data_IF_452912168475
#
_entry.id   IF_452912168475
#
_cell.length_a   1.000
_cell.length_b   1.000
_cell.length_c   1.000
_cell.angle_alpha   90.00
_cell.angle_beta   90.00
_cell.angle_gamma   90.00
#
_symmetry.space_group_name_H-M   'P 1'
#
loop_
_entity.id
_entity.type
_entity.pdbx_description
1 polymer ?
#
# COMPACT_ATOMS: atom_id res chain seq x y z
N UNK A 1 18.52 46.86 15.91
CA UNK A 1 18.89 45.16 15.76
C UNK A 1 17.31 44.61 15.83
N UNK A 2 17.07 44.37 14.43
CA UNK A 2 15.30 43.91 14.01
C UNK A 2 15.91 42.52 14.82
N UNK A 3 15.32 41.81 15.95
CA UNK A 3 14.75 40.37 16.50
C UNK A 3 14.86 39.47 15.05
N UNK A 4 15.26 38.61 14.36
CA UNK A 4 15.25 37.97 13.98
C UNK A 4 13.82 37.08 15.13
N UNK A 5 12.89 36.65 14.35
CA UNK A 5 11.45 36.35 14.80
C UNK A 5 11.96 34.62 14.72
N UNK A 6 12.00 34.02 15.69
CA UNK A 6 12.68 32.30 15.95
C UNK A 6 11.26 31.65 15.30
N UNK A 7 11.45 30.69 14.03
CA UNK A 7 10.14 30.05 13.67
C UNK A 7 9.45 29.35 14.53
N UNK A 8 8.34 29.20 14.34
CA UNK A 8 7.46 28.11 15.07
C UNK A 8 8.37 26.78 14.91
N UNK A 9 7.81 26.20 15.90
CA UNK A 9 8.46 24.35 16.03
C UNK A 9 7.68 23.58 14.94
N UNK A 10 6.90 23.94 14.71
CA UNK A 10 5.34 23.37 13.92
C UNK A 10 6.65 23.82 12.09
N UNK A 11 7.08 25.10 11.87
CA UNK A 11 7.44 25.40 10.20
C UNK A 11 8.96 24.73 10.25
N UNK A 12 9.68 24.77 11.82
CA UNK A 12 11.19 23.98 11.53
C UNK A 12 10.90 22.39 11.00
N UNK A 13 10.26 22.00 11.89
CA UNK A 13 10.06 20.37 11.49
C UNK A 13 9.62 19.89 10.64
N UNK A 14 8.54 21.19 9.84
CA UNK A 14 8.04 20.27 8.51
C UNK A 14 8.87 20.69 7.55
N UNK A 15 10.10 22.02 7.79
CA UNK A 15 11.02 22.11 7.03
C UNK A 15 12.02 20.95 6.94
N UNK A 16 12.35 20.58 8.13
CA UNK A 16 13.50 19.15 8.52
C UNK A 16 12.50 18.07 8.00
N UNK A 17 11.45 17.77 8.25
CA UNK A 17 10.79 16.20 8.18
C UNK A 17 10.91 16.11 6.40
N UNK A 18 10.81 17.14 5.80
CA UNK A 18 10.35 16.83 4.32
C UNK A 18 11.90 17.26 3.35
N UNK A 19 12.76 17.38 4.07
CA UNK A 19 14.61 16.91 3.13
C UNK A 19 14.13 15.76 2.74
N UNK A 20 14.41 15.44 1.40
CA UNK A 20 14.63 14.24 0.81
C UNK A 20 13.38 13.75 0.53
N UNK A 21 12.25 13.98 0.32
CA UNK A 21 11.13 13.70 0.19
C UNK A 21 10.52 14.42 -1.40
N UNK A 22 10.40 13.35 -1.80
CA UNK A 22 9.63 14.25 -3.34
C UNK A 22 7.83 13.86 -3.87
N UNK A 23 7.34 12.49 -3.20
CA UNK A 23 5.59 12.72 -3.54
C UNK A 23 5.32 13.57 -2.88
N UNK A 24 4.12 13.96 -3.81
CA UNK A 24 3.01 15.00 -2.55
C UNK A 24 2.54 14.26 -1.78
N UNK A 25 1.74 12.78 -1.68
CA UNK A 25 1.02 11.88 -0.81
C UNK A 25 2.16 11.82 0.59
N UNK A 26 3.04 11.40 0.35
CA UNK A 26 4.38 11.73 1.37
C UNK A 26 4.60 12.97 2.18
N UNK A 27 4.75 14.15 1.76
CA UNK A 27 5.01 15.50 1.87
C UNK A 27 3.83 15.73 2.57
N UNK A 28 2.66 15.86 2.57
CA UNK A 28 1.41 15.91 3.00
C UNK A 28 1.31 15.09 4.45
N UNK A 29 1.62 13.84 4.60
CA UNK A 29 1.49 13.24 5.37
C UNK A 29 2.47 13.38 6.41
N UNK A 30 3.93 13.53 6.16
CA UNK A 30 4.47 14.39 7.15
C UNK A 30 3.99 15.76 7.78
N UNK A 31 4.08 16.55 6.68
CA UNK A 31 2.91 18.06 6.94
C UNK A 31 1.95 17.36 8.09
N UNK A 32 0.88 16.80 8.00
CA UNK A 32 -0.04 16.37 8.74
C UNK A 32 0.77 15.85 10.28
N UNK A 33 1.80 14.94 10.46
CA UNK A 33 2.11 14.36 11.40
C UNK A 33 3.19 15.28 12.30
N UNK A 34 3.40 16.27 11.73
CA UNK A 34 4.76 17.44 12.50
C UNK A 34 3.17 18.41 13.02
N UNK A 35 2.71 18.87 12.38
CA UNK A 35 1.58 19.42 13.17
C UNK A 35 0.83 19.08 13.81
N UNK A 36 -0.08 17.72 13.80
CA UNK A 36 -0.51 16.90 15.27
C UNK A 36 0.50 17.19 15.95
N UNK A 37 1.79 17.06 15.92
CA UNK A 37 2.73 16.57 17.35
C UNK A 37 3.04 18.28 17.80
N UNK A 38 3.05 19.07 17.13
CA UNK A 38 3.68 20.73 17.54
C UNK A 38 2.18 21.10 18.32
N UNK A 39 0.93 20.60 17.52
CA UNK A 39 -0.27 21.14 17.88
C UNK A 39 -0.04 20.64 19.56
N UNK A 40 -0.38 19.48 19.80
CA UNK A 40 0.12 18.64 21.12
C UNK A 40 0.57 19.62 21.92
N UNK A 41 2.51 19.58 21.76
CA UNK A 41 3.14 20.30 22.43
C UNK A 41 2.79 21.68 22.89
N UNK A 42 2.22 22.60 21.99
CA UNK A 42 1.91 23.84 22.18
C UNK A 42 0.94 23.48 23.60
N UNK A 43 -0.33 22.68 23.33
CA UNK A 43 -1.54 22.58 24.21
C UNK A 43 -0.83 21.99 25.63
N UNK A 44 -0.10 20.79 25.67
CA UNK A 44 0.10 20.05 26.78
C UNK A 44 1.38 20.99 27.18
N UNK A 45 2.34 21.17 27.08
CA UNK A 45 3.35 21.98 27.49
C UNK A 45 4.02 23.66 27.30
N UNK A 46 3.17 24.59 26.57
CA UNK A 46 3.11 25.54 26.39
C UNK A 46 4.57 25.78 24.87
N UNK A 47 5.03 24.42 25.02
CA UNK A 47 6.23 25.10 24.00
C UNK A 47 5.47 25.18 22.60
N UNK A 48 6.41 26.27 22.14
CA UNK A 48 6.21 26.44 21.07
C UNK A 48 7.49 26.90 19.79
N UNK A 49 8.56 26.66 20.80
CA UNK A 49 10.50 27.11 20.24
C UNK A 49 10.84 25.95 19.50
N UNK A 50 11.54 26.19 18.43
CA UNK A 50 12.36 25.08 18.00
C UNK A 50 13.65 24.50 19.14
N UNK A 51 14.04 25.65 19.94
CA UNK A 51 15.90 25.20 20.60
C UNK A 51 15.04 24.46 21.69
N UNK A 52 13.63 24.60 22.71
CA UNK A 52 13.35 23.86 23.30
C UNK A 52 12.70 22.37 23.39
N UNK A 53 12.01 22.28 21.92
CA UNK A 53 11.28 21.25 21.69
C UNK A 53 12.93 20.19 21.21
N UNK A 54 13.74 20.93 20.72
CA UNK A 54 15.16 20.05 20.40
C UNK A 54 15.56 19.82 21.49
N UNK A 55 15.91 20.47 22.42
CA UNK A 55 16.74 20.10 23.46
C UNK A 55 16.39 18.76 24.41
N UNK A 56 14.75 18.90 24.11
CA UNK A 56 14.31 18.09 24.91
C UNK A 56 13.35 16.99 24.21
N UNK A 57 14.24 16.59 22.74
CA UNK A 57 13.03 15.88 21.57
C UNK A 57 13.01 14.38 21.89
N UNK A 58 14.02 13.44 22.75
CA UNK A 58 13.42 12.15 22.64
C UNK A 58 12.57 11.95 23.65
N UNK A 59 12.59 13.02 24.80
CA UNK A 59 11.34 12.36 26.16
C UNK A 59 10.36 13.02 25.57
N UNK A 60 10.40 13.89 24.71
CA UNK A 60 8.76 14.60 24.29
C UNK A 60 8.39 13.43 23.09
N UNK A 61 9.30 12.92 22.02
CA UNK A 61 8.51 11.62 21.39
C UNK A 61 8.21 10.62 22.59
N UNK A 62 9.01 10.47 23.22
CA UNK A 62 8.83 9.57 24.25
C UNK A 62 7.18 8.97 24.69
N UNK A 63 6.49 10.39 25.02
CA UNK A 63 5.62 11.23 25.55
C UNK A 63 4.67 10.83 24.84
N UNK A 64 4.64 11.22 23.67
CA UNK A 64 3.58 11.18 22.78
C UNK A 64 3.34 10.20 21.77
N UNK A 65 4.40 9.10 21.74
CA UNK A 65 4.48 7.83 21.34
C UNK A 65 3.26 7.38 22.93
N UNK A 66 3.45 7.52 23.83
CA UNK A 66 2.77 6.71 24.93
C UNK A 66 1.38 7.40 24.96
N UNK A 67 0.93 8.63 24.83
CA UNK A 67 -0.05 8.93 24.16
C UNK A 67 -0.93 8.20 23.29
N UNK A 68 -0.32 8.19 21.98
CA UNK A 68 -0.72 7.22 20.71
C UNK A 68 -1.26 5.89 20.96
N UNK A 69 -0.73 5.43 22.05
CA UNK A 69 -0.57 3.98 22.38
C UNK A 69 -2.26 4.09 23.11
N UNK A 70 -1.81 5.04 24.41
CA UNK A 70 -3.14 5.05 25.17
C UNK A 70 -4.40 5.45 24.65
N UNK A 71 -4.25 5.85 23.31
CA UNK A 71 -5.16 6.35 22.41
C UNK A 71 -5.99 5.28 21.53
N UNK A 72 -5.02 3.97 21.78
CA UNK A 72 -5.95 2.71 20.99
C UNK A 72 -5.01 2.29 19.33
N UNK A 73 -4.09 3.35 19.20
CA UNK A 73 -3.27 3.17 17.59
C UNK A 73 -2.76 2.04 17.65
N UNK A 74 -2.52 1.06 16.50
CA UNK A 74 -2.02 -0.02 16.28
C UNK A 74 -0.64 0.50 16.30
N UNK A 75 0.44 -0.55 16.12
CA UNK A 75 2.20 -0.66 16.05
C UNK A 75 2.60 0.27 14.83
N UNK A 76 1.23 -0.10 14.08
CA UNK A 76 1.94 0.33 12.51
C UNK A 76 1.66 1.63 11.95
N UNK A 77 0.43 2.35 12.68
CA UNK A 77 -0.01 3.61 13.05
C UNK A 77 1.13 4.80 13.81
N UNK A 78 1.33 4.17 15.04
CA UNK A 78 2.50 4.59 15.75
C UNK A 78 3.68 4.95 15.11
N UNK A 79 4.08 4.13 14.56
CA UNK A 79 5.72 4.12 13.52
C UNK A 79 5.02 5.17 12.49
N UNK A 80 3.70 5.02 11.59
CA UNK A 80 3.57 6.27 10.78
C UNK A 80 3.51 7.94 10.83
N UNK A 81 3.56 8.01 12.64
CA UNK A 81 3.22 9.56 13.30
C UNK A 81 4.53 9.62 13.58
N UNK A 82 5.07 8.68 14.34
CA UNK A 82 6.76 8.61 15.13
C UNK A 82 7.84 9.44 13.64
N UNK A 83 7.59 8.25 12.37
CA UNK A 83 9.07 8.52 11.59
C UNK A 83 9.03 10.01 11.21
N UNK A 84 8.32 11.05 10.77
CA UNK A 84 8.43 11.92 10.47
C UNK A 84 8.82 12.95 11.04
N UNK A 85 8.26 12.77 12.91
CA UNK A 85 8.28 13.98 14.12
C UNK A 85 9.62 13.83 14.17
N UNK A 86 10.37 11.84 14.18
CA UNK A 86 11.94 12.09 14.28
C UNK A 86 12.46 12.80 13.61
N UNK A 87 12.39 12.91 12.17
CA UNK A 87 13.18 13.50 11.10
C UNK A 87 13.03 15.17 11.48
N UNK A 88 12.15 15.13 11.85
CA UNK A 88 11.53 16.69 12.25
C UNK A 88 12.27 17.03 13.04
N UNK A 89 12.78 16.59 14.36
CA UNK A 89 13.81 16.84 15.65
C UNK A 89 15.11 16.04 15.29
N UNK A 90 15.74 15.66 14.35
CA UNK A 90 16.57 15.01 14.33
C UNK A 90 17.05 13.92 15.15
N UNK A 91 16.10 13.32 15.90
CA UNK A 91 16.06 12.18 16.66
C UNK A 91 15.91 10.70 15.62
N UNK A 92 17.15 9.98 16.06
CA UNK A 92 16.96 8.51 15.93
C UNK A 92 15.62 8.01 15.75
N UNK A 93 14.73 7.18 14.71
CA UNK A 93 13.80 6.21 15.21
C UNK A 93 13.88 5.17 16.49
N UNK A 94 15.60 4.64 16.19
CA UNK A 94 15.75 3.00 16.90
C UNK A 94 15.84 3.65 18.53
N UNK A 95 15.98 5.10 18.44
CA UNK A 95 16.22 5.72 20.43
C UNK A 95 14.70 5.74 20.62
N UNK A 96 13.54 5.44 20.23
CA UNK A 96 12.36 5.77 20.86
C UNK A 96 12.11 4.30 20.73
N UNK A 97 11.59 3.89 22.42
CA UNK A 97 11.06 3.09 22.96
C UNK A 97 9.30 2.72 22.06
N UNK A 98 9.01 1.73 21.37
CA UNK A 98 7.90 1.96 20.64
C UNK A 98 7.02 0.54 20.40
N UNK A 99 5.81 0.10 20.39
CA UNK A 99 5.44 -1.18 19.89
C UNK A 99 5.87 -1.90 19.10
N UNK A 100 6.01 -3.28 19.21
CA UNK A 100 6.39 -3.87 17.93
C UNK A 100 5.50 -4.83 16.97
N UNK A 101 5.95 -4.32 15.92
CA UNK A 101 4.76 -4.89 14.36
C UNK A 101 4.66 -5.94 14.17
N UNK A 102 4.14 -6.80 15.08
CA UNK A 102 4.02 -7.86 14.46
C UNK A 102 2.59 -8.43 13.81
N UNK A 103 2.57 -10.07 13.03
CA UNK A 103 1.19 -10.07 12.34
C UNK A 103 -0.01 -9.93 13.25
N UNK A 104 0.66 -10.55 14.07
CA UNK A 104 -0.80 -11.05 15.43
C UNK A 104 -1.74 -9.63 15.35
N UNK A 105 -0.91 -8.02 15.56
CA UNK A 105 -0.91 -6.94 15.97
C UNK A 105 -1.80 -6.03 14.86
N UNK A 106 -1.89 -6.62 13.24
CA UNK A 106 -2.52 -6.10 12.15
C UNK A 106 -3.70 -6.95 12.13
N UNK A 107 -5.06 -5.55 12.72
CA UNK A 107 -5.98 -6.03 12.04
C UNK A 107 -6.37 -5.61 11.13
N UNK A 108 -6.63 -6.78 10.18
CA UNK A 108 -7.40 -6.61 8.99
C UNK A 108 -8.67 -6.45 8.72
N UNK A 109 -9.43 -5.17 9.17
CA UNK A 109 -11.11 -5.14 9.29
C UNK A 109 -11.06 -5.09 7.31
N UNK A 110 -11.95 -5.72 7.40
CA UNK A 110 -12.63 -5.81 5.48
C UNK A 110 -13.51 -4.41 5.64
N UNK A 111 -13.00 -3.92 4.45
CA UNK A 111 -13.83 -2.40 4.54
C UNK A 111 -14.78 -2.36 3.88
N UNK A 112 -15.07 -3.89 3.55
CA UNK A 112 -16.34 -3.93 2.72
C UNK A 112 -18.13 -3.80 3.58
N UNK A 113 -17.78 -3.86 4.91
CA UNK A 113 -18.66 -4.17 5.96
C UNK A 113 -19.45 -2.98 6.11
N UNK A 114 -18.58 -1.38 5.83
CA UNK A 114 -19.24 0.08 5.70
C UNK A 114 -19.58 0.86 5.19
N UNK A 115 -20.18 0.31 3.82
CA UNK A 115 -20.90 0.60 2.28
C UNK A 115 -22.35 0.54 2.59
N UNK A 116 -23.42 1.03 2.54
CA UNK A 116 -24.22 1.21 2.00
C UNK A 116 -24.71 0.73 1.15
N UNK A 117 -25.39 -0.75 1.12
CA UNK A 117 -25.37 -1.86 -0.54
C UNK A 117 -25.68 -1.53 -1.77
N UNK A 118 -26.91 -0.35 -1.25
CA UNK A 118 -27.37 0.39 -2.65
C UNK A 118 -26.52 1.61 -3.17
N UNK A 119 -25.75 2.35 -3.23
CA UNK A 119 -25.11 2.80 -3.35
C UNK A 119 -23.83 2.00 -4.34
N UNK A 120 -23.56 1.00 -3.69
CA UNK A 120 -22.17 0.82 -4.56
C UNK A 120 -22.67 -0.29 -5.38
N UNK A 121 -23.80 -0.84 -6.21
CA UNK A 121 -24.28 -1.78 -6.90
C UNK A 121 -24.45 -0.73 -8.34
N UNK A 122 -25.18 0.59 -7.72
CA UNK A 122 -25.13 1.86 -9.09
C UNK A 122 -23.59 1.84 -9.52
N UNK A 123 -22.77 2.41 -8.62
CA UNK A 123 -21.25 2.56 -8.66
C UNK A 123 -20.89 1.30 -9.69
N UNK A 124 -20.88 0.54 -9.79
CA UNK A 124 -20.41 -0.60 -9.64
C UNK A 124 -21.03 -1.81 -11.21
N UNK A 125 -22.32 -1.07 -11.32
CA UNK A 125 -22.91 -1.46 -12.76
C UNK A 125 -22.27 -0.54 -13.70
N UNK A 126 -22.32 1.09 -13.25
CA UNK A 126 -21.64 2.10 -13.97
C UNK A 126 -20.06 1.77 -14.84
N UNK A 127 -19.62 1.33 -14.01
CA UNK A 127 -17.97 0.89 -14.26
C UNK A 127 -17.94 -0.62 -14.39
N UNK A 128 -18.83 -1.11 -15.06
CA UNK A 128 -18.89 -2.92 -15.03
C UNK A 128 -17.27 -3.28 -15.93
N UNK A 129 -16.98 -2.68 -16.88
CA UNK A 129 -15.54 -3.26 -17.54
C UNK A 129 -14.50 -3.26 -16.74
N UNK A 130 -14.33 -1.83 -15.84
CA UNK A 130 -13.08 -2.14 -15.05
C UNK A 130 -13.29 -2.70 -13.84
N UNK A 131 -14.68 -3.28 -13.25
CA UNK A 131 -14.83 -4.01 -11.63
C UNK A 131 -14.09 -5.21 -12.03
N UNK A 132 -14.70 -5.85 -13.22
CA UNK A 132 -14.53 -7.42 -13.94
C UNK A 132 -13.37 -7.41 -14.52
N UNK A 133 -12.39 -6.14 -14.53
CA UNK A 133 -11.06 -6.77 -15.15
C UNK A 133 -10.56 -6.46 -13.82
N UNK A 134 -10.81 -5.75 -12.54
CA UNK A 134 -10.30 -5.56 -11.52
C UNK A 134 -10.54 -7.11 -10.56
N UNK A 135 -11.63 -7.26 -10.27
CA UNK A 135 -11.85 -9.22 -10.22
C UNK A 135 -10.90 -10.22 -10.55
N UNK A 136 -10.77 -9.90 -11.39
CA UNK A 136 -9.78 -11.19 -12.46
C UNK A 136 -8.08 -10.69 -12.09
N UNK A 137 -7.87 -9.65 -12.11
CA UNK A 137 -6.32 -9.18 -11.94
C UNK A 137 -6.02 -8.88 -10.68
N UNK A 138 -6.84 -8.83 -9.91
CA UNK A 138 -6.56 -7.96 -8.75
C UNK A 138 -5.11 -6.29 -8.96
N UNK A 139 -5.36 -5.82 -9.63
CA UNK A 139 -4.20 -4.90 -10.05
C UNK A 139 -4.29 -3.62 -9.14
N UNK A 140 -3.14 -2.69 -8.46
CA UNK A 140 -3.46 -1.80 -8.07
C UNK A 140 -4.13 -0.93 -9.06
N UNK A 141 -4.85 0.56 -8.50
CA UNK A 141 -5.70 1.40 -8.97
C UNK A 141 -4.47 2.12 -9.86
N UNK A 142 -3.41 2.26 -10.12
CA UNK A 142 -2.13 3.01 -10.48
C UNK A 142 -1.41 2.07 -11.36
N UNK A 143 -1.80 0.86 -11.29
CA UNK A 143 -1.11 -0.12 -12.39
C UNK A 143 -2.34 -0.19 -14.03
N UNK A 144 -3.71 -0.35 -13.44
CA UNK A 144 -4.72 -0.44 -14.20
C UNK A 144 -4.91 0.68 -14.89
N UNK A 145 -4.36 1.85 -14.23
CA UNK A 145 -4.70 3.31 -15.57
C UNK A 145 -3.74 3.32 -16.40
N UNK A 146 -2.56 2.22 -16.21
CA UNK A 146 -1.24 2.34 -17.09
C UNK A 146 -1.65 1.70 -18.18
N UNK A 147 -2.18 0.10 -17.98
CA UNK A 147 -2.21 -1.17 -18.71
C UNK A 147 -2.73 -0.72 -20.10
N UNK A 148 -1.91 -1.04 -21.37
CA UNK A 148 -2.21 -1.30 -22.75
C UNK A 148 -2.34 -2.05 -23.27
N UNK A 149 -3.04 -2.21 -24.57
CA UNK A 149 -2.93 -3.91 -25.13
C UNK A 149 -1.71 -4.50 -25.53
N UNK A 150 -0.71 -3.79 -25.46
CA UNK A 150 0.45 -4.92 -25.90
C UNK A 150 0.71 -5.55 -24.19
N UNK A 151 0.36 -4.84 -23.16
CA UNK A 151 0.48 -5.52 -21.54
C UNK A 151 -0.62 -6.90 -21.58
N UNK A 152 -0.98 -7.47 -23.10
CA UNK A 152 -1.42 -8.30 -22.74
C UNK A 152 -0.58 -9.11 -23.13
N UNK A 153 0.18 -10.32 -22.58
CA UNK A 153 1.55 -11.22 -23.08
C UNK A 153 0.20 -12.88 -22.74
N UNK A 154 1.18 -13.86 -23.10
CA UNK A 154 1.73 -15.07 -22.60
C UNK A 154 2.93 -15.41 -22.02
N UNK A 155 3.04 -15.67 -20.86
CA UNK A 155 4.56 -15.95 -20.02
C UNK A 155 5.09 -17.46 -21.15
N UNK A 156 6.50 -17.87 -20.56
CA UNK A 156 7.26 -19.11 -21.35
C UNK A 156 6.57 -19.89 -21.09
N UNK A 157 6.00 -20.41 -19.94
CA UNK A 157 5.04 -21.58 -20.01
C UNK A 157 3.43 -21.52 -20.44
N UNK A 158 3.38 -20.54 -21.23
CA UNK A 158 2.02 -20.54 -22.16
C UNK A 158 0.61 -20.06 -21.45
N UNK A 159 0.83 -19.27 -19.83
CA UNK A 159 -0.02 -18.86 -19.04
C UNK A 159 -0.14 -17.24 -19.98
N UNK A 160 -1.89 -16.74 -19.49
CA UNK A 160 -2.07 -16.03 -19.59
C UNK A 160 -2.11 -14.72 -18.88
N UNK A 161 -1.28 -13.44 -18.94
CA UNK A 161 -0.61 -12.53 -18.07
C UNK A 161 -0.81 -11.35 -18.31
N UNK A 162 -0.82 -10.27 -17.48
CA UNK A 162 -0.29 -8.78 -17.85
C UNK A 162 1.14 -8.62 -16.97
N UNK A 163 1.80 -7.92 -18.15
CA UNK A 163 2.88 -7.43 -17.29
C UNK A 163 2.25 -6.09 -16.76
N UNK A 164 2.96 -5.68 -15.54
CA UNK A 164 3.02 -4.80 -14.77
C UNK A 164 4.41 -3.88 -14.55
N UNK A 165 4.38 -2.32 -14.48
CA UNK A 165 5.34 -1.82 -13.85
C UNK A 165 4.68 -1.45 -12.39
N UNK A 166 5.06 -2.70 -11.44
CA UNK A 166 4.35 -1.88 -10.00
C UNK A 166 5.18 -1.14 -9.32
N UNK A 167 4.96 -0.88 -7.78
CA UNK A 167 5.52 0.38 -6.96
C UNK A 167 7.00 -0.22 -6.65
N UNK A 168 7.77 1.27 -6.95
CA UNK A 168 9.05 1.49 -7.70
C UNK A 168 9.94 0.23 -8.31
N UNK A 169 8.74 0.79 -9.72
CA UNK A 169 9.30 0.68 -10.85
C UNK A 169 9.98 -1.15 -11.27
N UNK A 170 9.02 -2.36 -10.46
CA UNK A 170 9.52 -3.34 -10.21
C UNK A 170 8.65 -3.86 -11.95
N UNK A 171 9.47 -4.90 -12.42
CA UNK A 171 8.37 -5.46 -13.54
C UNK A 171 7.43 -6.68 -13.07
N UNK A 172 6.64 -6.95 -13.34
CA UNK A 172 5.97 -7.89 -12.44
C UNK A 172 4.67 -8.64 -14.21
N UNK A 173 4.52 -9.94 -13.80
CA UNK A 173 3.54 -10.43 -14.52
C UNK A 173 2.33 -11.42 -13.56
N UNK A 174 1.14 -10.88 -13.62
CA UNK A 174 -0.07 -11.10 -13.24
C UNK A 174 -0.77 -12.18 -13.88
N UNK A 175 -0.53 -13.47 -13.42
CA UNK A 175 -1.22 -14.43 -14.28
C UNK A 175 -2.67 -14.36 -14.26
N UNK A 176 -3.43 -14.97 -15.23
CA UNK A 176 -5.24 -14.56 -15.32
C UNK A 176 -5.17 -16.71 -15.52
N UNK A 177 -5.97 -16.08 -13.73
CA UNK A 177 -6.32 -17.92 -13.73
C UNK A 177 -7.70 -18.55 -15.17
N UNK A 178 -7.37 -19.56 -15.16
CA UNK A 178 -8.16 -20.19 -16.72
C UNK A 178 -9.37 -19.75 -17.36
N UNK A 179 -10.28 -19.92 -15.62
CA UNK A 179 -11.87 -19.55 -15.53
C UNK A 179 -12.40 -18.03 -15.59
N UNK A 180 -11.03 -17.33 -15.47
CA UNK A 180 -11.29 -15.61 -15.88
C UNK A 180 -10.69 -15.11 -17.50
N UNK A 181 -9.90 -16.02 -17.94
CA UNK A 181 -9.11 -15.75 -19.45
C UNK A 181 -10.15 -15.16 -20.10
N UNK A 182 -11.56 -15.49 -20.26
CA UNK A 182 -12.46 -14.81 -21.55
C UNK A 182 -12.58 -13.47 -20.88
N UNK A 183 -13.13 -13.30 -19.62
CA UNK A 183 -13.09 -11.78 -19.07
C UNK A 183 -11.98 -11.27 -19.83
N UNK A 184 -10.78 -11.56 -19.59
CA UNK A 184 -9.69 -10.25 -20.16
C UNK A 184 -9.22 -10.56 -21.27
N UNK A 185 -9.90 -11.59 -21.98
CA UNK A 185 -9.70 -11.44 -23.86
C UNK A 185 -10.59 -10.61 -23.77
N UNK A 186 -11.74 -10.68 -23.85
CA UNK A 186 -13.02 -9.48 -24.03
C UNK A 186 -12.66 -8.05 -23.87
N UNK A 187 -11.84 -7.79 -22.57
CA UNK A 187 -12.05 -6.10 -22.31
C UNK A 187 -10.28 -5.88 -23.41
N UNK A 188 -9.61 -6.97 -24.14
CA UNK A 188 -8.43 -6.29 -24.53
C UNK A 188 -9.23 -6.71 -26.34
N UNK A 189 -10.27 -7.38 -26.47
CA UNK A 189 -10.31 -7.65 -28.06
C UNK A 189 -10.05 -6.34 -29.15
N UNK A 190 -10.29 -5.41 -28.63
CA UNK A 190 -10.67 -4.17 -29.65
C UNK A 190 -9.67 -3.03 -28.74
N UNK A 191 -8.58 -3.47 -28.13
CA UNK A 191 -7.71 -2.21 -28.13
C UNK A 191 -6.62 -2.11 -28.70
N UNK A 192 -5.93 -1.09 -29.12
CA UNK A 192 -4.85 -1.49 -30.28
C UNK A 192 -3.59 -1.31 -29.21
N UNK A 193 -2.45 -1.97 -29.61
CA UNK A 193 -0.78 -2.14 -28.65
C UNK A 193 -0.59 -0.62 -27.61
N UNK A 194 -0.66 0.29 -28.22
CA UNK A 194 -0.20 1.49 -27.51
C UNK A 194 -1.34 2.46 -26.54
N UNK A 195 -2.52 1.94 -26.81
CA UNK A 195 -3.76 2.19 -26.49
C UNK A 195 -4.08 2.05 -24.96
N UNK A 196 -4.88 2.60 -23.74
CA UNK A 196 -4.50 2.48 -22.48
C UNK A 196 -6.21 1.85 -22.49
N UNK A 197 -6.33 0.46 -21.51
CA UNK A 197 -7.36 -0.10 -21.51
C UNK A 197 -8.08 0.40 -20.76
N UNK A 198 -8.00 1.40 -19.81
CA UNK A 198 -9.19 2.54 -19.46
C UNK A 198 -8.67 3.97 -19.67
N UNK A 199 -10.00 4.28 -19.97
CA UNK A 199 -10.03 6.02 -20.21
C UNK A 199 -9.41 6.57 -19.14
N UNK A 200 -8.84 7.76 -18.51
CA UNK A 200 -8.76 8.18 -17.80
C UNK A 200 -10.03 8.91 -17.01
N UNK A 201 -10.54 9.35 -17.88
CA UNK A 201 -11.95 9.46 -16.90
C UNK A 201 -13.09 8.38 -15.82
N UNK A 202 -12.71 7.01 -16.80
CA UNK A 202 -13.10 5.64 -15.81
C UNK A 202 -12.30 5.59 -14.88
N UNK A 203 -10.85 6.16 -14.94
CA UNK A 203 -10.16 5.98 -13.63
C UNK A 203 -10.64 7.24 -12.59
N UNK A 204 -11.34 8.02 -12.81
CA UNK A 204 -11.65 9.26 -11.81
C UNK A 204 -12.42 8.51 -10.83
N UNK A 205 -13.22 6.88 -10.97
CA UNK A 205 -14.15 6.60 -9.94
C UNK A 205 -13.61 6.49 -8.37
N UNK A 206 -14.67 6.33 -7.41
CA UNK A 206 -14.29 5.95 -6.28
C UNK A 206 -14.78 4.70 -5.33
N UNK A 207 -14.93 3.59 -6.37
CA UNK A 207 -15.31 2.47 -6.57
C UNK A 207 -13.91 2.24 -5.22
N UNK A 208 -13.78 1.18 -4.06
CA UNK A 208 -12.99 1.00 -3.54
C UNK A 208 -12.30 -0.64 -4.09
N UNK A 209 -11.74 0.05 -5.49
CA UNK A 209 -10.62 -1.21 -5.90
C UNK A 209 -9.93 -2.21 -5.50
N UNK A 210 -9.37 -1.86 -4.23
CA UNK A 210 -8.79 -2.13 -2.77
C UNK A 210 -9.35 -3.77 -2.43
N UNK A 211 -10.56 -3.58 -2.26
CA UNK A 211 -11.43 -4.73 -1.47
C UNK A 211 -11.30 -5.61 -2.73
N UNK A 212 -12.11 -5.31 -3.64
CA UNK A 212 -12.36 -6.29 -5.19
C UNK A 212 -10.64 -6.94 -5.39
N UNK A 213 -9.25 -6.59 -5.07
CA UNK A 213 -7.89 -6.74 -5.29
C UNK A 213 -8.21 -7.95 -3.90
N UNK A 214 -8.13 -7.40 -2.71
CA UNK A 214 -7.75 -8.88 -1.64
C UNK A 214 -8.86 -10.00 -2.12
N UNK A 215 -10.24 -10.15 -2.37
CA UNK A 215 -10.79 -10.84 -3.03
C UNK A 215 -10.38 -12.20 -4.17
N UNK A 216 -9.79 -10.76 -4.99
CA UNK A 216 -8.85 -11.66 -6.24
C UNK A 216 -8.26 -12.30 -5.68
N UNK A 217 -7.24 -11.87 -4.34
CA UNK A 217 -6.09 -12.80 -4.23
C UNK A 217 -6.24 -13.72 -3.07
N UNK A 218 -7.45 -13.71 -2.50
CA UNK A 218 -8.51 -14.96 -2.18
C UNK A 218 -8.42 -16.01 -3.07
N UNK A 219 -9.37 -15.73 -3.85
CA UNK A 219 -9.59 -16.46 -5.00
C UNK A 219 -8.19 -17.66 -5.62
N UNK A 220 -7.08 -16.65 -6.07
CA UNK A 220 -6.21 -17.12 -6.21
C UNK A 220 -5.30 -17.86 -5.35
N UNK A 221 -5.68 -17.66 -3.80
CA UNK A 221 -5.00 -18.04 -3.46
C UNK A 221 -5.20 -19.59 -3.04
N UNK A 222 -7.23 -19.86 -2.83
CA UNK A 222 -7.38 -20.78 -2.90
C UNK A 222 -7.21 -22.04 -4.45
N UNK A 223 -7.28 -21.34 -5.20
CA UNK A 223 -6.93 -22.13 -6.67
C UNK A 223 -5.60 -22.80 -6.69
N UNK A 224 -4.07 -22.22 -6.14
CA UNK A 224 -3.32 -23.03 -6.26
C UNK A 224 -3.41 -23.59 -5.15
N UNK A 225 -3.75 -23.36 -3.86
CA UNK A 225 -3.88 -24.48 -2.59
C UNK A 225 -4.51 -25.98 -3.10
N UNK A 226 -5.86 -25.63 -3.65
CA UNK A 226 -6.36 -26.66 -4.34
C UNK A 226 -5.67 -27.49 -5.08
N UNK A 227 -4.59 -26.81 -6.04
CA UNK A 227 -3.86 -27.44 -7.01
C UNK A 227 -2.81 -28.69 -6.65
N UNK A 228 -2.81 -27.63 -5.27
CA UNK A 228 -1.23 -28.13 -4.42
C UNK A 228 -1.75 -29.29 -3.49
N UNK A 229 -3.06 -29.52 -3.37
CA UNK A 229 -3.43 -30.55 -2.44
C UNK A 229 -3.70 -31.79 -3.12
N UNK A 230 -4.24 -31.63 -4.50
CA UNK A 230 -4.79 -32.51 -5.44
C UNK A 230 -4.32 -32.73 -6.85
N UNK A 231 -3.43 -31.91 -6.92
CA UNK A 231 -2.41 -32.12 -8.54
C UNK A 231 -0.78 -33.01 -8.08
N UNK A 232 -0.75 -34.45 -8.25
CA UNK A 232 0.30 -34.76 -8.24
C UNK A 232 1.10 -34.13 -9.05
N UNK A 233 2.25 -33.98 -7.94
CA UNK A 233 3.32 -33.34 -8.56
C UNK A 233 3.58 -31.56 -8.74
N UNK A 234 2.14 -31.31 -8.65
CA UNK A 234 2.25 -29.69 -8.68
C UNK A 234 3.15 -29.03 -7.61
N UNK A 235 3.18 -29.74 -6.63
CA UNK A 235 3.74 -28.41 -5.38
C UNK A 235 5.21 -28.54 -5.88
N UNK A 236 5.66 -29.63 -6.32
CA UNK A 236 7.34 -30.00 -6.61
C UNK A 236 7.76 -28.85 -7.94
N UNK A 237 6.76 -28.79 -8.62
CA UNK A 237 6.88 -28.08 -10.09
C UNK A 237 7.12 -26.40 -9.47
N UNK A 238 6.09 -25.72 -8.82
CA UNK A 238 6.36 -24.67 -7.60
C UNK A 238 7.41 -24.38 -7.09
N UNK A 239 7.59 -25.00 -6.57
CA UNK A 239 8.89 -25.52 -5.97
C UNK A 239 10.60 -25.45 -7.08
N UNK A 240 10.12 -26.02 -8.32
CA UNK A 240 11.40 -25.77 -9.19
C UNK A 240 11.22 -24.55 -9.63
N UNK A 241 9.97 -23.77 -10.23
CA UNK A 241 9.83 -22.54 -10.50
C UNK A 241 10.48 -21.29 -9.54
N UNK A 242 9.90 -21.44 -8.11
CA UNK A 242 10.58 -20.48 -7.30
C UNK A 242 12.59 -20.74 -7.10
N UNK A 243 12.57 -21.78 -7.33
CA UNK A 243 14.29 -22.07 -7.23
C UNK A 243 14.78 -21.32 -8.28
N UNK A 244 14.41 -22.04 -9.59
CA UNK A 244 14.85 -20.81 -10.78
C UNK A 244 14.89 -19.51 -10.96
N UNK A 245 14.11 -18.65 -10.24
CA UNK A 245 14.01 -17.90 -10.42
C UNK A 245 14.60 -16.79 -8.77
N UNK A 246 15.44 -17.45 -8.17
CA UNK A 246 16.27 -17.17 -6.97
C UNK A 246 15.43 -16.65 -5.70
N UNK A 247 14.09 -17.09 -5.64
CA UNK A 247 13.14 -16.48 -4.83
C UNK A 247 13.47 -17.38 -3.45
N UNK A 248 13.93 -16.61 -2.43
CA UNK A 248 14.07 -17.24 -0.79
C UNK A 248 12.81 -17.72 -0.80
N UNK A 249 12.57 -18.96 0.14
CA UNK A 249 11.81 -19.76 0.88
C UNK A 249 11.53 -19.31 2.26
N UNK A 250 10.33 -19.17 2.64
CA UNK A 250 10.13 -18.61 4.31
C UNK A 250 9.85 -20.20 4.73
N UNK A 251 10.86 -20.34 6.02
CA UNK A 251 10.26 -21.90 6.49
C UNK A 251 8.74 -22.42 6.94
N UNK A 252 7.66 -21.08 6.68
CA UNK A 252 6.27 -21.30 6.88
C UNK A 252 5.58 -21.89 5.64
N UNK A 253 6.72 -22.47 4.78
CA UNK A 253 5.96 -22.16 2.97
C UNK A 253 5.36 -20.87 2.68
N UNK A 254 5.09 -19.78 3.10
CA UNK A 254 4.00 -18.92 3.01
C UNK A 254 4.82 -17.94 1.51
N UNK A 255 6.09 -18.57 1.48
CA UNK A 255 6.37 -18.19 -0.03
C UNK A 255 6.15 -18.44 -1.43
N UNK A 256 5.53 -19.65 -1.17
CA UNK A 256 4.59 -20.60 -1.99
C UNK A 256 3.76 -19.89 -2.60
N UNK A 257 2.51 -19.51 -1.53
CA UNK A 257 1.39 -18.91 -1.94
C UNK A 257 1.48 -17.43 -2.13
N UNK A 258 2.38 -16.97 -1.94
CA UNK A 258 2.62 -15.42 -2.18
C UNK A 258 3.23 -15.14 -3.61
N UNK A 259 3.63 -16.45 -4.58
CA UNK A 259 4.26 -16.35 -5.34
C UNK A 259 3.52 -16.72 -6.46
N UNK A 260 2.66 -17.58 -6.47
CA UNK A 260 1.95 -17.98 -7.43
C UNK A 260 0.39 -16.64 -7.55
#
# INVERSE_FOLDING_TARGET
MSRKREDSIQYTMIQNALKGIDGNKEKNRYKSRCKDFSSWLKSEYGINKPSVATANAQDLIQKYERKLEASGYTPSTIHSYLAPICKGLGVNMKDIQKPKRTSDTIVRGRRSDTNPQGKREIELEKYRPLVDVQRVTGLRRSELAKIRGRDLINDENGYLCIHIIGKGGKTQLQRILPEDQHIIKNAFRNIQPNQLLFSPEMMKNKINLHSLRADQGYRTYQYYLNRIENEPGYKLQCLKELRDRHIALRPDGHSLLTFL
#
